data_IF_822511580646
#
_entry.id   IF_822511580646
#
_cell.length_a   1.000
_cell.length_b   1.000
_cell.length_c   1.000
_cell.angle_alpha   90.00
_cell.angle_beta   90.00
_cell.angle_gamma   90.00
#
_symmetry.space_group_name_H-M   'P 1'
#
loop_
_entity.id
_entity.type
_entity.pdbx_description
1 polymer ?
#
# COMPACT_ATOMS: atom_id res chain seq x y z
N UNK A 1 -11.59 17.22 -0.38
CA UNK A 1 -11.11 15.83 -0.77
C UNK A 1 -9.12 15.81 -1.21
N UNK A 2 -8.37 15.43 -0.24
CA UNK A 2 -7.21 15.21 -0.67
C UNK A 2 -7.48 13.62 -0.92
N UNK A 3 -6.81 13.24 -1.94
CA UNK A 3 -6.49 11.44 -2.01
C UNK A 3 -5.18 11.47 -2.04
N UNK A 4 -4.45 10.10 -1.56
CA UNK A 4 -3.92 9.83 -2.18
C UNK A 4 -3.56 8.85 -2.78
N UNK A 5 -3.27 8.28 -3.85
CA UNK A 5 -2.78 7.10 -5.08
C UNK A 5 -1.84 6.59 -4.97
N UNK A 6 -1.88 5.22 -5.47
CA UNK A 6 -0.72 4.46 -5.73
C UNK A 6 -1.25 3.17 -6.80
N UNK A 7 -0.42 3.06 -7.71
CA UNK A 7 -0.72 2.20 -9.01
C UNK A 7 -0.51 0.50 -8.05
N UNK A 8 -1.22 -0.01 -8.53
CA UNK A 8 -0.81 -1.48 -8.47
C UNK A 8 -0.78 -2.61 -9.44
N UNK A 9 -1.50 -2.17 -10.65
CA UNK A 9 -1.07 -2.57 -11.83
C UNK A 9 -1.19 -1.70 -13.21
N UNK A 10 -0.40 -2.18 -14.03
CA UNK A 10 -1.08 -1.56 -15.16
C UNK A 10 -0.86 -2.73 -16.01
N UNK A 11 -1.94 -2.57 -17.34
CA UNK A 11 -2.53 -3.52 -18.29
C UNK A 11 -2.76 -2.04 -19.50
N UNK A 12 -2.91 -3.27 -20.61
CA UNK A 12 -3.10 -2.74 -21.91
C UNK A 12 -4.20 -1.63 -22.04
N UNK A 13 -5.53 -2.12 -21.47
CA UNK A 13 -6.52 -1.73 -21.54
C UNK A 13 -6.83 -0.54 -20.39
N UNK A 14 -5.92 -0.91 -19.25
CA UNK A 14 -6.38 0.13 -17.84
C UNK A 14 -5.95 -0.37 -17.12
N UNK A 15 -5.35 0.38 -15.47
CA UNK A 15 -4.87 0.23 -14.85
C UNK A 15 -5.42 0.29 -13.34
N UNK A 16 -4.91 -0.33 -12.34
CA UNK A 16 -5.39 -0.80 -11.10
C UNK A 16 -4.60 0.42 -9.94
N UNK A 17 -5.87 0.97 -9.03
CA UNK A 17 -5.27 2.15 -7.76
C UNK A 17 -5.88 1.69 -6.97
N UNK A 18 -5.10 1.77 -6.25
CA UNK A 18 -5.63 2.23 -4.15
C UNK A 18 -5.20 3.28 -4.44
N UNK A 19 -6.40 3.84 -3.51
CA UNK A 19 -6.87 5.42 -3.63
C UNK A 19 -7.09 5.13 -2.15
N UNK A 20 -6.73 6.25 -1.24
CA UNK A 20 -7.13 6.71 0.18
C UNK A 20 -7.67 7.98 0.20
N UNK A 21 -8.62 8.20 0.74
CA UNK A 21 -9.33 8.91 1.24
C UNK A 21 -9.24 9.31 2.44
N UNK A 22 -8.92 10.52 2.70
CA UNK A 22 -8.27 11.18 3.84
C UNK A 22 -9.20 11.89 4.81
N UNK A 23 -10.68 12.69 3.77
CA UNK A 23 -11.77 12.75 4.53
C UNK A 23 -12.49 12.22 4.95
N UNK A 24 -12.46 10.88 4.37
CA UNK A 24 -13.37 9.29 5.45
C UNK A 24 -12.73 8.41 6.16
N UNK A 25 -11.21 8.48 5.82
CA UNK A 25 -10.59 7.35 6.23
C UNK A 25 -10.38 6.09 5.62
N UNK A 26 -11.17 6.07 4.49
CA UNK A 26 -11.21 5.16 3.82
C UNK A 26 -10.33 4.48 2.45
N UNK A 27 -10.07 3.14 2.63
CA UNK A 27 -9.22 2.80 1.46
C UNK A 27 -10.34 2.21 0.28
N UNK A 28 -9.87 2.49 -1.24
CA UNK A 28 -10.62 2.19 -2.19
C UNK A 28 -9.58 1.63 -3.22
N UNK A 29 -10.35 0.78 -4.15
CA UNK A 29 -9.69 0.50 -5.13
C UNK A 29 -10.42 0.89 -6.59
N UNK A 30 -9.32 1.62 -7.50
CA UNK A 30 -10.19 2.47 -8.66
C UNK A 30 -9.62 1.42 -9.94
N UNK A 31 -10.74 1.27 -10.58
CA UNK A 31 -10.26 0.64 -12.33
C UNK A 31 -10.48 1.88 -12.91
N UNK A 32 -9.11 2.61 -13.69
CA UNK A 32 -9.12 3.21 -14.82
C UNK A 32 -9.42 2.15 -16.26
N UNK A 33 -10.23 2.63 -16.77
CA UNK A 33 -9.97 2.06 -18.49
C UNK A 33 -10.22 3.02 -19.17
N UNK A 34 -9.21 2.86 -20.12
CA UNK A 34 -9.10 3.23 -21.53
C UNK A 34 -8.61 4.52 -21.07
N UNK A 35 -8.42 5.18 -20.26
CA UNK A 35 -7.54 6.27 -19.43
C UNK A 35 -8.69 7.19 -18.52
N UNK A 36 -10.00 6.91 -18.75
CA UNK A 36 -10.92 7.01 -17.86
C UNK A 36 -11.08 7.36 -16.64
N UNK A 37 -10.60 8.20 -15.86
CA UNK A 37 -10.84 7.90 -14.05
C UNK A 37 -12.72 7.91 -14.09
N UNK A 38 -12.30 6.90 -12.60
CA UNK A 38 -14.03 6.57 -12.56
C UNK A 38 -14.36 7.30 -11.40
N UNK A 39 -15.55 7.36 -11.69
CA UNK A 39 -16.56 8.44 -10.30
C UNK A 39 -16.20 7.80 -8.88
N UNK A 40 -16.25 8.90 -7.86
CA UNK A 40 -16.15 8.12 -6.35
C UNK A 40 -17.23 6.78 -6.48
N UNK A 41 -17.93 7.44 -6.98
CA UNK A 41 -19.37 6.11 -6.12
C UNK A 41 -19.21 4.55 -7.18
N UNK A 42 -17.95 4.95 -8.37
CA UNK A 42 -18.06 3.70 -8.93
C UNK A 42 -16.50 2.51 -8.00
N UNK A 43 -15.68 3.51 -7.36
CA UNK A 43 -15.13 2.56 -6.88
C UNK A 43 -15.23 1.18 -5.73
N UNK A 44 -14.43 0.31 -5.45
CA UNK A 44 -14.75 -0.42 -4.51
C UNK A 44 -13.97 -0.65 -3.47
N UNK A 45 -14.28 -1.21 -2.56
CA UNK A 45 -13.88 -1.34 -1.25
C UNK A 45 -12.77 -2.30 -1.65
N UNK A 46 -11.49 -2.49 -0.80
CA UNK A 46 -10.73 -3.40 -0.51
C UNK A 46 -11.14 -4.87 -0.51
N UNK A 47 -12.27 -5.01 0.44
CA UNK A 47 -12.84 -6.07 0.80
C UNK A 47 -13.69 -7.00 -0.19
N UNK A 48 -13.93 -6.02 -1.34
CA UNK A 48 -15.00 -6.14 -2.56
C UNK A 48 -14.02 -6.60 -3.76
N UNK A 49 -12.88 -6.01 -3.67
CA UNK A 49 -11.83 -6.36 -4.88
C UNK A 49 -11.19 -7.69 -4.52
N UNK A 50 -10.73 -8.05 -3.37
CA UNK A 50 -10.92 -9.50 -2.68
C UNK A 50 -11.53 -10.43 -2.80
N UNK A 51 -12.79 -10.62 -2.45
CA UNK A 51 -13.42 -11.49 -2.96
C UNK A 51 -14.01 -11.57 -4.16
N UNK A 52 -13.90 -11.01 -4.74
CA UNK A 52 -13.98 -11.37 -6.56
C UNK A 52 -12.71 -12.16 -6.76
N UNK A 53 -13.11 -13.73 -7.75
CA UNK A 53 -12.28 -13.64 -8.21
C UNK A 53 -11.62 -13.06 -9.17
N UNK A 54 -9.84 -13.31 -9.62
CA UNK A 54 -9.43 -12.21 -10.68
C UNK A 54 -10.21 -12.64 -12.25
N UNK A 55 -10.32 -11.84 -12.63
CA UNK A 55 -10.80 -12.01 -14.06
C UNK A 55 -9.74 -12.57 -15.39
N UNK A 56 -8.50 -11.47 -14.99
CA UNK A 56 -6.92 -11.50 -15.75
C UNK A 56 -5.73 -11.28 -14.97
N UNK A 57 -4.80 -11.93 -15.44
CA UNK A 57 -3.52 -11.53 -15.19
C UNK A 57 -3.24 -9.89 -14.39
N UNK A 58 -3.72 -8.49 -14.97
CA UNK A 58 -3.97 -7.42 -14.78
C UNK A 58 -4.24 -7.57 -13.25
N UNK A 59 -5.56 -8.11 -12.92
CA UNK A 59 -6.12 -7.70 -12.19
C UNK A 59 -5.44 -8.92 -10.65
N UNK A 60 -5.18 -10.26 -11.52
CA UNK A 60 -4.24 -10.92 -10.25
C UNK A 60 -2.84 -10.17 -9.59
N UNK A 61 -2.23 -9.56 -10.75
CA UNK A 61 -1.07 -8.42 -10.44
C UNK A 61 -1.69 -8.01 -9.23
N UNK A 62 -2.58 -6.61 -9.72
CA UNK A 62 -3.11 -5.63 -8.37
C UNK A 62 -3.45 -6.11 -7.35
N UNK A 63 -3.92 -7.66 -7.16
CA UNK A 63 -4.52 -8.22 -6.05
C UNK A 63 -3.03 -8.80 -5.01
N UNK A 64 -1.49 -9.32 -5.64
CA UNK A 64 -1.07 -9.63 -5.39
C UNK A 64 -0.41 -8.10 -4.95
N UNK A 65 0.13 -7.31 -5.77
CA UNK A 65 0.48 -6.41 -5.69
C UNK A 65 0.17 -5.17 -3.47
N UNK A 66 -1.05 -5.20 -4.03
CA UNK A 66 -2.16 -5.14 -2.60
C UNK A 66 -1.71 -5.62 -1.69
N UNK A 67 -2.09 -7.17 -1.66
CA UNK A 67 -1.47 -7.73 -0.39
C UNK A 67 -0.15 -7.90 0.41
N UNK A 68 1.02 -7.19 -1.23
CA UNK A 68 2.42 -7.07 -0.34
C UNK A 68 2.38 -5.53 0.11
N UNK A 69 1.72 -4.75 -0.09
CA UNK A 69 1.46 -3.54 0.42
C UNK A 69 1.15 -3.52 2.20
N UNK A 70 0.03 -4.49 2.11
CA UNK A 70 -0.49 -4.69 3.17
C UNK A 70 0.32 -5.42 4.49
N UNK A 71 1.05 -6.04 3.86
CA UNK A 71 2.33 -7.18 4.35
C UNK A 71 3.36 -6.26 4.79
N UNK A 72 3.53 -5.48 4.26
CA UNK A 72 4.38 -4.47 4.31
C UNK A 72 4.30 -3.20 5.33
N UNK A 73 2.96 -2.97 5.37
CA UNK A 73 2.44 -2.10 6.27
C UNK A 73 2.78 -2.36 7.59
N UNK A 74 2.10 -3.65 7.70
CA UNK A 74 1.92 -4.38 8.88
C UNK A 74 3.57 -4.83 9.61
N UNK A 75 4.50 -5.29 8.90
CA UNK A 75 5.85 -5.54 9.44
C UNK A 75 6.64 -4.43 10.08
N UNK A 76 6.66 -3.43 8.90
CA UNK A 76 6.78 -1.14 9.09
C UNK A 76 6.43 -1.39 10.42
N UNK A 77 4.90 -1.12 10.69
CA UNK A 77 4.43 -1.24 12.28
C UNK A 77 5.35 -1.86 12.95
N UNK A 78 5.29 -2.76 13.04
CA UNK A 78 5.95 -3.90 13.77
C UNK A 78 7.21 -3.46 14.70
N UNK A 79 8.15 -2.99 13.29
CA UNK A 79 9.39 -2.94 13.49
C UNK A 79 9.52 -1.52 14.58
N UNK A 80 8.91 -0.56 14.81
CA UNK A 80 8.40 0.51 15.75
C UNK A 80 8.52 0.09 17.20
N UNK A 81 7.98 -0.88 17.21
CA UNK A 81 7.10 -1.28 18.40
C UNK A 81 8.52 -1.58 19.57
N UNK A 82 9.54 -2.52 18.46
CA UNK A 82 10.68 -3.30 19.74
C UNK A 82 12.04 -2.83 19.40
N UNK A 83 11.99 -1.79 19.16
CA UNK A 83 13.69 -1.28 19.05
C UNK A 83 13.79 -0.72 20.79
N UNK A 84 14.62 -1.86 21.28
CA UNK A 84 15.64 -1.63 22.50
C UNK A 84 16.78 -0.70 21.79
N UNK A 85 17.13 0.48 22.35
CA UNK A 85 17.57 1.61 22.98
C UNK A 85 19.20 1.22 22.28
N UNK A 86 19.76 1.80 21.26
CA UNK A 86 21.17 1.54 20.50
C UNK A 86 21.97 1.99 21.79
N UNK A 87 22.84 1.03 22.42
CA UNK A 87 23.64 1.48 23.57
C UNK A 87 24.52 2.20 23.02
N UNK A 88 24.69 3.98 23.83
CA UNK A 88 25.91 4.56 22.75
C UNK A 88 27.26 3.99 23.35
N UNK A 89 28.20 4.27 21.87
CA UNK A 89 29.23 3.96 22.35
C UNK A 89 30.25 4.43 23.26
N UNK A 90 30.53 2.93 24.39
CA UNK A 90 31.63 3.85 24.85
C UNK A 90 32.71 4.40 24.35
N UNK A 91 33.14 6.17 24.61
CA UNK A 91 33.82 6.61 24.36
C UNK A 91 35.31 6.00 24.28
N UNK A 92 36.33 5.28 23.42
CA UNK A 92 37.69 4.95 24.04
C UNK A 92 38.19 6.15 24.82
N UNK A 93 38.82 5.94 25.88
CA UNK A 93 39.87 7.02 26.39
C UNK A 93 41.15 6.32 25.70
N UNK A 94 42.04 7.13 24.82
CA UNK A 94 43.56 6.56 24.77
C UNK A 94 44.60 7.15 25.93
N UNK A 95 44.72 6.51 26.76
CA UNK A 95 46.07 6.52 27.73
C UNK A 95 45.51 5.47 29.35
N UNK A 96 45.44 4.53 29.15
CA UNK A 96 45.68 3.04 30.24
C UNK A 96 46.22 1.84 29.62
N UNK A 97 47.96 2.17 30.78
CA UNK A 97 48.15 0.99 30.35
C UNK A 97 47.55 0.12 31.17
#
# INVERSE_FOLDING_TARGET
MSVQIRVLAVGKEGLWRLVFDSDELHLYIECIRHGVCSAPADWMTIEDFLTRRPSDAHQEQAVRTLVSILRNAMTTAGLKENSPGRPKPKAHRPGEF
#
